data_IF_101065968808
#
_entry.id   IF_101065968808
#
_cell.length_a   1.000
_cell.length_b   1.000
_cell.length_c   1.000
_cell.angle_alpha   90.00
_cell.angle_beta   90.00
_cell.angle_gamma   90.00
#
_symmetry.space_group_name_H-M   'P 1'
#
loop_
_entity.id
_entity.type
_entity.pdbx_description
1 polymer ?
#
# COMPACT_ATOMS: atom_id res chain seq x y z
N UNK A 1 -13.92 16.58 47.58
CA UNK A 1 -14.74 15.10 47.01
C UNK A 1 -15.09 15.44 45.73
N UNK A 2 -14.31 14.64 44.51
CA UNK A 2 -14.77 14.10 43.85
C UNK A 2 -15.55 15.11 42.44
N UNK A 3 -14.77 15.47 41.79
CA UNK A 3 -14.79 15.72 40.07
C UNK A 3 -14.75 14.26 39.46
N UNK A 4 -15.71 14.14 38.79
CA UNK A 4 -15.91 13.10 37.44
C UNK A 4 -16.43 13.93 36.69
N UNK A 5 -15.96 14.56 35.64
CA UNK A 5 -16.44 14.91 34.30
C UNK A 5 -16.55 13.76 33.52
N UNK A 6 -18.57 13.72 33.29
CA UNK A 6 -19.07 12.29 32.43
C UNK A 6 -18.59 12.63 31.10
N UNK A 7 -17.42 12.27 30.46
CA UNK A 7 -17.16 12.14 29.06
C UNK A 7 -18.22 11.94 28.38
N UNK A 8 -19.37 12.40 27.39
CA UNK A 8 -19.81 11.53 26.63
C UNK A 8 -19.23 11.14 25.76
N UNK A 9 -19.12 9.92 25.25
CA UNK A 9 -18.21 9.87 24.08
C UNK A 9 -19.11 9.31 23.32
N UNK A 10 -20.19 10.62 22.81
CA UNK A 10 -21.00 10.39 21.42
C UNK A 10 -20.48 10.46 20.00
N UNK A 11 -19.52 9.15 20.12
CA UNK A 11 -19.22 8.97 18.72
C UNK A 11 -20.53 8.13 17.78
N UNK A 12 -20.61 9.12 16.54
CA UNK A 12 -21.16 8.47 15.28
C UNK A 12 -20.96 7.94 14.62
N UNK A 13 -19.53 8.22 14.36
CA UNK A 13 -18.82 7.37 13.07
C UNK A 13 -17.22 7.22 13.80
N UNK A 14 -16.64 5.73 12.57
CA UNK A 14 -15.97 5.34 12.82
C UNK A 14 -14.75 5.71 11.34
N UNK A 15 -13.82 6.30 11.10
CA UNK A 15 -13.45 5.87 10.25
C UNK A 15 -11.92 5.13 10.14
N UNK A 16 -11.78 4.27 8.91
CA UNK A 16 -10.63 3.35 9.09
C UNK A 16 -9.95 3.33 7.83
N UNK A 17 -8.71 2.97 7.81
CA UNK A 17 -7.62 2.78 6.55
C UNK A 17 -7.92 1.72 6.23
N UNK A 18 -7.56 0.86 4.67
CA UNK A 18 -7.82 0.07 4.28
C UNK A 18 -7.01 -0.83 4.73
N UNK A 19 -5.21 -0.47 3.77
CA UNK A 19 -4.18 -1.24 4.56
C UNK A 19 -3.56 -1.08 5.46
N UNK A 20 -2.96 -2.14 6.07
CA UNK A 20 -2.75 -2.33 7.52
C UNK A 20 -3.67 -2.43 8.37
N UNK A 21 -5.14 -1.58 8.52
CA UNK A 21 -5.68 -1.88 9.03
C UNK A 21 -7.38 -3.05 8.97
N UNK A 22 -7.99 -2.37 7.54
CA UNK A 22 -8.85 -3.41 7.41
C UNK A 22 -8.82 -4.51 6.85
N UNK A 23 -7.11 -4.52 6.41
CA UNK A 23 -6.38 -5.31 5.85
C UNK A 23 -4.77 -5.62 6.36
N UNK A 24 -4.54 -6.80 7.04
CA UNK A 24 -3.14 -7.28 7.41
C UNK A 24 -2.60 -8.48 7.68
N UNK A 25 -1.27 -9.01 7.68
CA UNK A 25 -0.57 -7.41 7.49
C UNK A 25 -0.18 -7.46 5.93
N UNK A 26 -0.17 -5.89 5.58
CA UNK A 26 0.60 -5.13 4.31
C UNK A 26 1.68 -5.85 3.51
N UNK A 27 2.82 -6.23 4.28
CA UNK A 27 3.62 -7.14 3.84
C UNK A 27 3.83 -8.20 2.76
N UNK A 28 2.43 -9.28 3.25
CA UNK A 28 1.94 -10.22 2.64
C UNK A 28 1.67 -9.35 0.64
N UNK A 29 1.38 -8.37 0.53
CA UNK A 29 1.46 -8.35 -0.68
C UNK A 29 2.57 -8.03 -1.57
N UNK A 30 3.42 -7.11 -1.03
CA UNK A 30 4.74 -7.30 -1.31
C UNK A 30 5.45 -7.89 -1.68
N UNK A 31 5.41 -9.61 -0.74
CA UNK A 31 5.92 -10.82 -0.62
C UNK A 31 5.66 -11.43 -1.76
N UNK A 32 4.28 -11.06 -2.18
CA UNK A 32 3.47 -11.86 -3.24
C UNK A 32 4.41 -11.64 -4.96
N UNK A 33 4.06 -9.83 -4.92
CA UNK A 33 5.04 -9.66 -5.61
C UNK A 33 6.23 -9.89 -6.11
N UNK A 34 7.17 -9.66 -5.45
CA UNK A 34 8.37 -10.15 -5.13
C UNK A 34 8.69 -11.81 -5.70
N UNK A 35 7.67 -12.75 -4.88
CA UNK A 35 7.34 -13.63 -5.65
C UNK A 35 7.31 -14.47 -6.77
N UNK A 36 6.68 -13.31 -7.80
CA UNK A 36 6.76 -13.44 -9.31
C UNK A 36 6.89 -12.56 -9.82
N UNK A 37 7.24 -11.76 -9.59
CA UNK A 37 8.34 -10.55 -10.46
C UNK A 37 10.00 -11.10 -10.27
N UNK A 38 10.31 -11.45 -9.20
CA UNK A 38 12.02 -11.34 -8.60
C UNK A 38 12.45 -10.38 -8.20
N UNK A 39 11.54 -9.08 -8.02
CA UNK A 39 12.23 -7.92 -7.76
C UNK A 39 11.75 -7.76 -6.25
N UNK A 40 12.86 -7.97 -5.35
CA UNK A 40 12.74 -7.60 -3.88
C UNK A 40 11.74 -6.19 -3.39
N UNK A 41 11.72 -6.16 -2.11
CA UNK A 41 11.11 -4.82 -1.71
C UNK A 41 11.88 -3.96 -1.85
N UNK A 42 13.21 -4.16 -1.57
CA UNK A 42 13.95 -3.15 -1.32
C UNK A 42 14.65 -2.50 -2.96
N UNK A 43 14.59 -3.00 -3.81
CA UNK A 43 14.74 -3.12 -4.97
C UNK A 43 13.38 -2.17 -5.91
N UNK A 44 12.07 -2.39 -4.91
CA UNK A 44 11.02 -1.58 -5.47
C UNK A 44 10.87 -0.34 -5.15
N UNK A 45 11.67 -0.44 -3.94
CA UNK A 45 11.82 0.66 -2.90
C UNK A 45 13.06 1.85 -3.25
N UNK A 46 13.96 1.08 -3.98
CA UNK A 46 15.20 2.08 -4.56
C UNK A 46 14.77 2.95 -5.98
N UNK A 47 14.26 1.88 -6.78
CA UNK A 47 13.23 2.03 -7.89
C UNK A 47 12.33 3.54 -7.91
N UNK A 48 11.39 3.02 -7.02
CA UNK A 48 10.85 4.43 -7.00
C UNK A 48 11.16 6.09 -6.17
N UNK A 49 12.50 5.49 -5.08
CA UNK A 49 14.07 6.59 -4.95
C UNK A 49 14.49 7.32 -6.50
N UNK A 50 14.12 6.20 -7.32
CA UNK A 50 15.01 6.97 -8.32
C UNK A 50 13.89 7.60 -9.46
N UNK A 51 13.72 7.10 -9.51
CA UNK A 51 12.18 7.59 -10.53
C UNK A 51 11.61 9.39 -9.75
N UNK A 52 11.64 9.30 -8.38
CA UNK A 52 11.44 10.68 -7.55
C UNK A 52 12.71 11.89 -7.93
N UNK A 53 13.92 11.15 -7.52
CA UNK A 53 14.77 12.03 -7.82
C UNK A 53 14.99 12.50 -9.63
N UNK A 54 14.29 11.70 -10.53
CA UNK A 54 14.53 12.11 -11.41
C UNK A 54 13.15 13.30 -12.34
N UNK A 55 11.85 12.76 -11.27
CA UNK A 55 10.97 13.68 -12.05
C UNK A 55 10.43 14.45 -10.30
N UNK A 56 11.25 14.74 -9.78
CA UNK A 56 11.23 15.81 -8.23
C UNK A 56 10.06 15.22 -7.51
N UNK A 57 9.56 14.14 -7.82
CA UNK A 57 8.28 13.49 -7.55
C UNK A 57 7.95 12.39 -7.21
N UNK A 58 7.29 11.67 -5.90
CA UNK A 58 7.49 10.72 -5.90
C UNK A 58 6.48 9.55 -6.39
N UNK A 59 6.98 8.93 -7.63
CA UNK A 59 5.73 7.93 -8.91
C UNK A 59 4.65 7.11 -7.77
N UNK A 60 4.58 6.63 -6.62
CA UNK A 60 3.35 6.27 -6.09
C UNK A 60 2.21 7.29 -5.38
N UNK A 61 2.79 8.94 -5.13
CA UNK A 61 1.77 9.61 -4.74
C UNK A 61 1.21 10.15 -6.55
N UNK A 62 1.80 10.26 -7.50
CA UNK A 62 0.70 10.30 -8.72
C UNK A 62 0.32 9.11 -8.87
N UNK A 63 0.60 8.20 -8.47
CA UNK A 63 -0.35 6.51 -9.01
C UNK A 63 -1.81 6.98 -7.78
N UNK A 64 -1.67 7.26 -6.32
CA UNK A 64 -2.52 7.11 -5.60
C UNK A 64 -3.16 8.33 -5.34
N UNK A 65 -2.65 9.81 -6.42
CA UNK A 65 -3.62 10.60 -6.47
C UNK A 65 -4.29 10.41 -7.70
N UNK A 66 -4.29 9.67 -8.69
CA UNK A 66 -4.92 8.92 -10.01
C UNK A 66 -4.10 9.76 -11.27
N UNK A 67 -2.97 10.74 -10.84
CA UNK A 67 -2.46 11.39 -11.64
C UNK A 67 -1.72 11.04 -13.16
N UNK A 68 -1.42 9.91 -12.38
CA UNK A 68 -1.24 8.59 -13.96
C UNK A 68 -1.68 7.50 -13.68
N UNK A 69 -2.18 6.02 -14.52
CA UNK A 69 -2.40 5.12 -14.69
C UNK A 69 -1.29 4.34 -13.99
N UNK A 70 -1.90 3.43 -13.36
CA UNK A 70 -1.00 2.05 -13.20
C UNK A 70 0.00 1.19 -14.03
N UNK A 71 -0.40 1.48 -15.44
CA UNK A 71 0.78 1.11 -16.34
C UNK A 71 1.69 2.06 -16.34
N UNK A 72 1.75 3.11 -16.47
CA UNK A 72 2.89 4.19 -16.17
C UNK A 72 3.64 4.08 -15.02
N UNK A 73 3.53 3.50 -14.19
CA UNK A 73 3.76 3.51 -12.66
C UNK A 73 4.43 2.16 -12.58
N UNK A 74 4.06 1.47 -13.41
CA UNK A 74 4.89 -0.27 -13.39
C UNK A 74 5.87 0.13 -14.37
N UNK A 75 5.97 0.79 -15.18
CA UNK A 75 6.70 0.97 -16.62
C UNK A 75 7.75 1.93 -16.45
N UNK A 76 7.51 2.81 -15.00
CA UNK A 76 8.65 3.87 -14.77
C UNK A 76 9.67 2.85 -13.81
N UNK A 77 9.14 2.43 -13.08
CA UNK A 77 9.60 0.95 -12.03
C UNK A 77 10.48 0.11 -12.48
N UNK A 78 10.26 -0.29 -13.48
CA UNK A 78 10.49 -1.32 -14.82
C UNK A 78 12.07 -0.54 -15.34
N UNK A 79 12.10 0.52 -15.55
CA UNK A 79 12.58 1.15 -16.38
C UNK A 79 14.14 1.30 -15.63
N UNK A 80 13.99 1.22 -14.10
CA UNK A 80 14.73 1.63 -13.01
C UNK A 80 15.75 0.15 -12.65
N UNK A 81 14.73 -0.93 -12.80
CA UNK A 81 14.81 -2.49 -12.40
C UNK A 81 16.32 -3.06 -13.87
N UNK A 82 16.55 -3.52 -12.67
CA UNK A 82 18.05 -4.79 -13.44
C UNK A 82 17.24 -5.74 -14.33
N UNK A 83 17.89 -6.43 -15.83
CA UNK A 83 17.11 -7.40 -15.95
C UNK A 83 16.06 -7.57 -16.11
N UNK A 84 15.44 -8.82 -16.58
CA UNK A 84 13.80 -8.32 -17.18
C UNK A 84 13.00 -8.97 -16.32
N UNK A 85 13.10 -7.97 -15.28
CA UNK A 85 11.83 -8.09 -14.67
C UNK A 85 10.27 -7.32 -15.22
N UNK A 86 9.54 -8.06 -14.91
CA UNK A 86 8.15 -7.71 -15.36
C UNK A 86 7.14 -7.52 -14.21
N UNK A 87 6.88 -6.03 -13.77
CA UNK A 87 5.51 -6.04 -12.83
C UNK A 87 4.23 -6.18 -13.30
N UNK A 88 4.47 -6.84 -14.48
CA UNK A 88 2.73 -6.75 -14.67
C UNK A 88 2.06 -7.41 -13.86
N UNK A 89 0.56 -6.95 -13.93
CA UNK A 89 -0.54 -7.99 -12.80
C UNK A 89 0.09 -7.41 -11.58
N UNK A 90 0.51 -6.26 -11.40
CA UNK A 90 0.96 -5.83 -10.12
C UNK A 90 -0.33 -5.96 -8.99
N UNK A 91 -0.58 -5.54 -9.10
CA UNK A 91 -2.27 -5.30 -8.37
C UNK A 91 -3.07 -6.23 -8.12
N UNK A 92 -3.08 -6.89 -9.19
CA UNK A 92 -4.31 -8.29 -9.01
C UNK A 92 -3.48 -9.10 -8.35
N UNK A 93 -1.84 -9.47 -8.24
CA UNK A 93 -1.41 -10.28 -7.16
C UNK A 93 -0.96 -9.47 -5.77
N UNK A 94 -1.19 -8.38 -5.66
CA UNK A 94 -0.45 -7.57 -4.39
C UNK A 94 -1.96 -8.01 -3.35
N UNK A 95 -3.23 -7.81 -4.22
CA UNK A 95 -4.66 -7.91 -3.87
C UNK A 95 -5.01 -9.34 -3.34
N UNK A 96 -4.71 -9.60 -4.05
CA UNK A 96 -4.77 -11.34 -3.98
C UNK A 96 -3.90 -12.15 -2.68
N UNK A 97 -3.34 -11.57 -2.36
CA UNK A 97 -2.47 -11.71 -1.05
C UNK A 97 -2.95 -10.94 -0.09
N UNK A 98 -3.85 -10.19 -0.11
CA UNK A 98 -4.55 -9.34 0.68
C UNK A 98 -5.63 -10.15 1.85
N UNK A 99 -5.17 -10.06 3.13
CA UNK A 99 -6.48 -10.89 4.26
C UNK A 99 -7.19 -10.09 4.89
N UNK A 100 -8.14 -10.12 5.24
CA UNK A 100 -9.33 -9.67 5.93
C UNK A 100 -8.41 -9.00 7.44
N UNK A 101 -8.36 -8.01 8.11
CA UNK A 101 -8.22 -7.74 9.36
C UNK A 101 -9.35 -8.44 10.41
N UNK A 102 -9.82 -9.97 10.45
CA UNK A 102 -10.87 -10.08 11.58
C UNK A 102 -10.52 -9.34 12.40
N UNK A 103 -9.61 -9.67 13.04
CA UNK A 103 -9.77 -8.72 14.96
C UNK A 103 -10.18 -7.10 14.96
N UNK A 104 -10.06 -6.41 13.84
CA UNK A 104 -10.63 -5.25 13.84
C UNK A 104 -11.78 -4.98 13.08
N UNK A 105 -12.33 -5.62 12.26
CA UNK A 105 -13.52 -6.01 11.74
C UNK A 105 -14.64 -6.22 12.74
N UNK A 106 -14.49 -7.40 13.35
CA UNK A 106 -15.47 -7.62 14.34
C UNK A 106 -15.58 -7.30 15.89
N UNK A 107 -14.23 -6.04 16.27
CA UNK A 107 -14.21 -5.36 16.72
C UNK A 107 -14.92 -4.56 16.41
N UNK A 108 -15.29 -3.72 15.67
CA UNK A 108 -16.47 -2.95 15.35
C UNK A 108 -17.82 -3.20 15.09
N UNK A 109 -18.16 -4.60 15.37
CA UNK A 109 -19.46 -5.26 14.85
C UNK A 109 -20.45 -5.28 15.88
#
# INVERSE_FOLDING_TARGET
MNGVGSSSNNRRAVICDFGGVLTSPLLGGFVAVQERSGASVEELSAAMASVAVARGRHPLFDLEMGLIPEAEFLRLLEDELAGDVTLNGFRDVFFSALHPNRAMIDYMA
#
